data_IF_653547134190
#
_entry.id   IF_653547134190
#
_cell.length_a   1.000
_cell.length_b   1.000
_cell.length_c   1.000
_cell.angle_alpha   90.00
_cell.angle_beta   90.00
_cell.angle_gamma   90.00
#
_symmetry.space_group_name_H-M   'P 1'
#
loop_
_entity.id
_entity.type
_entity.pdbx_description
1 polymer ?
#
# COMPACT_ATOMS: atom_id res chain seq x y z
N UNK A 1 24.69 22.18 -47.03
CA UNK A 1 25.12 20.48 -46.86
C UNK A 1 24.52 21.33 -45.60
N UNK A 2 23.26 19.86 -45.52
CA UNK A 2 22.66 19.42 -45.09
C UNK A 2 21.72 20.74 -43.70
N UNK A 3 20.30 20.99 -43.96
CA UNK A 3 19.36 21.08 -42.95
C UNK A 3 19.03 20.25 -41.92
N UNK A 4 18.86 20.37 -40.92
CA UNK A 4 18.77 19.43 -39.73
C UNK A 4 17.37 18.97 -39.68
N UNK A 5 17.23 17.14 -39.88
CA UNK A 5 15.39 17.41 -39.62
C UNK A 5 16.21 16.67 -38.54
N UNK A 6 14.98 17.37 -37.24
CA UNK A 6 14.59 16.64 -36.10
C UNK A 6 12.80 17.06 -36.17
N UNK A 7 12.08 16.16 -36.48
CA UNK A 7 10.44 16.16 -35.91
C UNK A 7 10.41 15.88 -34.75
N UNK A 8 10.26 17.10 -33.54
CA UNK A 8 10.07 16.96 -32.28
C UNK A 8 8.60 17.25 -32.16
N UNK A 9 8.09 15.90 -31.29
CA UNK A 9 6.24 16.10 -31.42
C UNK A 9 6.09 16.24 -29.95
N UNK A 10 6.53 17.68 -29.54
CA UNK A 10 6.24 18.29 -28.19
C UNK A 10 4.44 18.16 -28.14
N UNK A 11 4.08 17.17 -27.71
CA UNK A 11 2.84 17.26 -27.50
C UNK A 11 2.57 18.17 -26.73
N UNK A 12 1.41 19.16 -26.57
CA UNK A 12 0.54 19.47 -25.65
C UNK A 12 -0.07 18.64 -24.91
N UNK A 13 0.25 18.06 -23.69
CA UNK A 13 -0.51 17.79 -22.50
C UNK A 13 -2.09 18.69 -22.33
N UNK A 14 -3.28 18.25 -22.46
CA UNK A 14 -4.62 18.85 -21.93
C UNK A 14 -4.54 18.15 -20.62
N UNK A 15 -5.34 19.41 -20.28
CA UNK A 15 -5.77 18.86 -18.71
C UNK A 15 -6.49 17.78 -18.51
N UNK A 16 -7.32 17.76 -19.21
CA UNK A 16 -8.59 16.29 -20.05
C UNK A 16 -7.73 15.36 -19.81
N UNK A 17 -6.47 15.11 -20.53
CA UNK A 17 -6.18 13.93 -20.61
C UNK A 17 -5.07 13.43 -19.44
N UNK A 18 -4.94 14.57 -18.18
CA UNK A 18 -4.31 14.49 -16.83
C UNK A 18 -5.25 14.14 -15.80
N UNK A 19 -6.62 13.98 -16.16
CA UNK A 19 -7.92 14.04 -15.66
C UNK A 19 -7.80 12.55 -15.55
N UNK A 20 -7.58 12.14 -16.89
CA UNK A 20 -8.02 10.90 -17.36
C UNK A 20 -7.20 10.11 -16.41
N UNK A 21 -6.24 9.94 -16.46
CA UNK A 21 -4.74 9.43 -16.51
C UNK A 21 -5.01 9.37 -14.85
N UNK A 22 -5.39 10.45 -13.93
CA UNK A 22 -5.24 10.16 -12.72
C UNK A 22 -6.41 9.53 -12.12
N UNK A 23 -7.29 9.15 -13.14
CA UNK A 23 -8.59 8.28 -12.50
C UNK A 23 -7.85 7.02 -12.61
N UNK A 24 -7.33 6.77 -13.87
CA UNK A 24 -6.68 5.35 -14.04
C UNK A 24 -5.94 4.92 -13.12
N UNK A 25 -5.06 5.81 -12.95
CA UNK A 25 -4.00 5.82 -11.33
C UNK A 25 -4.78 5.18 -10.20
N UNK A 26 -6.07 5.95 -9.95
CA UNK A 26 -7.18 5.75 -8.72
C UNK A 26 -7.68 4.18 -8.98
N UNK A 27 -8.26 3.83 -9.64
CA UNK A 27 -8.54 2.62 -9.86
C UNK A 27 -7.83 1.74 -9.69
N UNK A 28 -6.34 1.33 -10.40
CA UNK A 28 -5.34 1.00 -10.27
C UNK A 28 -5.06 0.76 -8.85
N UNK A 29 -4.71 1.43 -8.05
CA UNK A 29 -4.25 1.92 -6.82
C UNK A 29 -5.60 0.99 -6.00
N UNK A 30 -6.76 1.36 -6.24
CA UNK A 30 -7.65 0.95 -5.71
C UNK A 30 -7.56 -0.60 -5.41
N UNK A 31 -7.40 -0.94 -6.67
CA UNK A 31 -7.54 -2.59 -7.38
C UNK A 31 -6.32 -3.64 -6.32
N UNK A 32 -5.37 -2.70 -6.08
CA UNK A 32 -3.92 -3.66 -5.70
C UNK A 32 -4.84 -3.16 -3.88
N UNK A 33 -4.95 -2.27 -3.49
CA UNK A 33 -4.79 -1.53 -2.11
C UNK A 33 -5.95 -1.59 -1.25
N UNK A 34 -7.61 -1.93 -1.84
CA UNK A 34 -8.12 -2.08 -1.47
C UNK A 34 -8.59 -0.38 -0.52
N UNK A 35 -9.43 -0.94 0.62
CA UNK A 35 -10.06 0.00 1.65
C UNK A 35 -8.57 0.25 2.99
N UNK A 36 -7.81 0.40 2.26
CA UNK A 36 -6.30 0.38 3.15
C UNK A 36 -5.64 1.77 2.95
N UNK A 37 -5.88 2.22 4.38
CA UNK A 37 -4.69 3.99 4.44
C UNK A 37 -3.90 3.61 4.68
N UNK A 38 -3.08 5.15 3.90
CA UNK A 38 -1.88 4.91 4.65
C UNK A 38 -1.30 5.52 5.90
N UNK A 39 -2.79 6.55 6.37
CA UNK A 39 -2.69 7.22 7.75
C UNK A 39 -3.33 6.19 9.26
N UNK A 40 -4.34 5.55 8.56
CA UNK A 40 -5.14 5.33 9.48
C UNK A 40 -4.95 3.83 9.69
N UNK A 41 -4.52 3.19 10.77
CA UNK A 41 -4.62 1.74 11.51
C UNK A 41 -5.60 1.67 11.32
N UNK A 42 -6.47 0.71 10.76
CA UNK A 42 -7.47 -0.15 10.28
C UNK A 42 -7.71 -1.18 11.79
N UNK A 43 -6.62 -1.55 12.53
CA UNK A 43 -6.79 -2.76 13.37
C UNK A 43 -7.76 -2.47 14.34
N UNK A 44 -8.50 -0.96 14.76
CA UNK A 44 -9.18 -0.80 15.67
C UNK A 44 -10.48 -1.00 15.22
N UNK A 45 -10.93 -0.97 13.86
CA UNK A 45 -11.68 -0.47 12.96
C UNK A 45 -12.26 -1.71 12.56
N UNK A 46 -11.65 -2.82 13.16
CA UNK A 46 -12.28 -4.12 12.74
C UNK A 46 -12.23 -5.04 11.66
N UNK A 47 -13.11 -5.26 10.96
CA UNK A 47 -13.17 -6.39 9.53
C UNK A 47 -13.16 -5.59 8.35
N UNK A 48 -12.33 -5.48 7.92
CA UNK A 48 -12.54 -4.60 6.14
C UNK A 48 -12.65 -5.46 5.25
N UNK A 49 -13.07 -5.79 4.17
CA UNK A 49 -13.94 -6.44 3.31
C UNK A 49 -12.65 -6.89 1.89
N UNK A 50 -11.67 -5.87 1.89
CA UNK A 50 -10.64 -5.47 0.80
C UNK A 50 -9.91 -5.05 1.37
N UNK A 51 -8.59 -5.41 2.27
CA UNK A 51 -7.44 -4.73 3.06
C UNK A 51 -6.08 -5.13 2.35
N UNK A 52 -5.49 -4.80 1.80
CA UNK A 52 -3.64 -5.17 2.04
C UNK A 52 -3.26 -5.41 2.95
N UNK A 53 -2.09 -6.49 3.78
CA UNK A 53 -1.92 -6.79 4.65
C UNK A 53 -0.39 -7.23 4.04
N UNK A 54 0.16 -6.65 5.20
CA UNK A 54 1.89 -6.89 5.60
C UNK A 54 2.25 -8.21 6.32
N UNK A 55 3.16 -8.94 6.26
CA UNK A 55 3.64 -9.70 7.60
C UNK A 55 4.78 -8.81 7.28
N UNK A 56 5.62 -8.72 9.09
CA UNK A 56 6.56 -7.77 9.45
C UNK A 56 7.33 -9.35 10.03
N UNK A 57 8.78 -9.78 8.83
CA UNK A 57 9.33 -10.88 9.62
C UNK A 57 10.14 -10.67 10.91
N UNK A 58 10.79 -9.44 11.12
CA UNK A 58 11.65 -8.98 11.94
C UNK A 58 11.07 -8.40 13.11
N UNK A 59 9.16 -8.16 13.24
CA UNK A 59 8.95 -8.56 14.34
C UNK A 59 7.80 -9.49 14.81
N UNK A 60 8.19 -10.84 13.82
CA UNK A 60 8.12 -12.00 14.51
C UNK A 60 8.34 -12.51 15.87
N UNK A 61 7.79 -12.07 17.05
CA UNK A 61 8.99 -12.42 18.51
C UNK A 61 8.84 -13.80 18.28
N UNK A 62 9.76 -14.73 18.91
CA UNK A 62 10.28 -16.23 18.80
C UNK A 62 9.18 -17.13 20.00
N UNK A 63 8.10 -16.39 20.14
CA UNK A 63 7.20 -17.27 20.52
C UNK A 63 5.66 -17.60 19.72
N UNK A 64 5.91 -18.70 19.35
CA UNK A 64 4.85 -19.23 18.94
C UNK A 64 4.04 -18.76 17.59
N UNK A 65 4.99 -18.52 16.46
CA UNK A 65 4.92 -19.54 15.30
C UNK A 65 3.83 -18.33 14.45
N UNK A 66 3.17 -17.17 15.21
CA UNK A 66 2.07 -16.44 14.66
C UNK A 66 2.50 -15.25 14.18
N UNK A 67 2.31 -14.96 12.59
CA UNK A 67 3.23 -13.83 11.67
C UNK A 67 2.72 -12.85 11.92
N UNK A 68 3.43 -11.41 12.47
CA UNK A 68 2.67 -10.62 12.89
C UNK A 68 1.93 -10.02 11.31
N UNK A 69 0.46 -10.00 11.01
CA UNK A 69 0.27 -9.41 10.19
C UNK A 69 -0.53 -7.80 10.99
N UNK A 70 0.02 -7.22 9.83
CA UNK A 70 0.14 -5.23 10.20
C UNK A 70 -0.87 -4.99 8.45
N UNK A 71 -1.20 -3.28 9.35
CA UNK A 71 -2.22 -2.99 7.76
C UNK A 71 -0.79 -2.08 7.62
N UNK A 72 -1.41 -1.45 5.87
CA UNK A 72 -0.33 -0.24 5.38
C UNK A 72 -0.15 0.95 6.19
N UNK A 73 -1.00 1.63 6.73
CA UNK A 73 -0.32 2.67 7.62
C UNK A 73 0.89 2.25 8.88
N UNK A 74 0.69 1.35 9.65
CA UNK A 74 1.22 0.08 10.44
C UNK A 74 2.66 0.37 9.86
N UNK A 75 2.77 -0.70 8.38
CA UNK A 75 4.46 -0.32 7.89
C UNK A 75 4.81 0.73 7.87
N UNK A 76 4.01 2.23 7.54
CA UNK A 76 5.03 3.53 7.54
C UNK A 76 5.23 3.88 8.63
N UNK A 77 4.16 3.88 9.67
CA UNK A 77 4.30 4.48 11.04
C UNK A 77 5.48 4.12 11.98
N UNK A 78 5.16 2.75 12.06
CA UNK A 78 5.71 1.57 13.18
C UNK A 78 6.77 1.25 12.51
N UNK A 79 6.88 0.62 11.58
CA UNK A 79 7.85 -0.59 10.60
C UNK A 79 8.40 -0.02 9.89
N UNK A 80 8.65 0.86 9.68
CA UNK A 80 9.81 1.94 8.76
C UNK A 80 11.07 1.49 8.54
N UNK A 81 11.40 0.38 8.17
CA UNK A 81 13.28 0.11 7.93
C UNK A 81 13.27 -1.63 8.51
N UNK A 82 11.99 -1.98 8.43
CA UNK A 82 11.97 -3.23 9.26
C UNK A 82 11.24 -4.06 7.42
N UNK A 83 12.05 -5.78 7.44
CA UNK A 83 11.67 -6.35 6.86
C UNK A 83 10.33 -7.24 6.65
N UNK A 84 9.41 -6.86 5.70
CA UNK A 84 7.95 -6.94 5.61
C UNK A 84 7.38 -7.64 3.84
N UNK A 85 5.95 -8.24 4.26
CA UNK A 85 6.53 -9.31 2.90
C UNK A 85 4.89 -8.82 2.89
N UNK A 86 4.70 -8.45 1.56
CA UNK A 86 2.85 -7.89 1.08
C UNK A 86 2.39 -9.34 0.66
N UNK A 87 0.89 -9.36 1.68
CA UNK A 87 0.63 -10.88 1.51
C UNK A 87 -0.58 -10.51 0.56
N UNK A 88 -1.03 -11.37 -0.42
CA UNK A 88 -1.84 -11.45 -1.33
C UNK A 88 -3.14 -12.07 -0.15
N UNK A 89 -4.13 -11.34 0.17
CA UNK A 89 -5.08 -11.44 0.84
C UNK A 89 -6.57 -12.07 -0.05
N UNK A 90 -6.74 -13.38 0.16
CA UNK A 90 -8.25 -13.18 -0.26
C UNK A 90 -9.15 -13.40 0.63
N UNK A 91 -9.89 -12.02 0.17
CA UNK A 91 -11.30 -11.97 1.18
C UNK A 91 -11.37 -12.34 2.01
N UNK A 92 -10.85 -11.92 3.66
CA UNK A 92 -11.41 -12.52 4.90
C UNK A 92 -10.05 -12.85 5.64
N UNK A 93 -8.95 -11.84 5.55
CA UNK A 93 -8.31 -12.46 6.91
C UNK A 93 -8.61 -11.19 8.22
N UNK A 94 -8.37 -12.23 9.73
CA UNK A 94 -9.18 -11.65 10.52
C UNK A 94 -7.50 -11.10 11.59
N UNK A 95 -6.78 -10.12 11.37
CA UNK A 95 -5.78 -9.45 12.14
C UNK A 95 -6.27 -9.36 13.16
N UNK A 96 -5.67 -10.55 14.25
CA UNK A 96 -6.49 -10.28 15.73
C UNK A 96 -5.33 -9.06 16.56
N UNK A 97 -5.13 -8.96 17.39
CA UNK A 97 -5.42 -8.51 18.83
C UNK A 97 -3.60 -9.16 19.14
N UNK A 98 -2.05 -8.63 18.55
CA UNK A 98 -1.25 -8.03 18.77
C UNK A 98 -0.89 -6.66 19.74
N UNK A 99 -0.85 -6.97 21.28
CA UNK A 99 -0.94 -5.86 21.99
C UNK A 99 0.84 -5.56 21.67
N UNK A 100 0.68 -4.60 20.99
CA UNK A 100 1.81 -3.65 20.91
C UNK A 100 1.57 -2.58 21.59
N UNK A 101 2.68 -2.72 22.62
CA UNK A 101 3.27 -1.24 23.21
C UNK A 101 3.83 -0.22 22.46
N UNK A 102 2.98 0.46 22.13
CA UNK A 102 3.12 1.95 21.87
C UNK A 102 3.79 2.85 22.45
N UNK A 103 5.17 2.66 22.44
CA UNK A 103 5.62 3.49 23.02
C UNK A 103 6.18 4.95 22.66
N UNK A 104 5.82 6.12 23.24
CA UNK A 104 5.55 7.78 22.77
C UNK A 104 6.76 8.24 22.23
#
# INVERSE_FOLDING_TARGET
MQEPSSSDGGGTLSMVDVLEENEELEEEAKAVLGDSDDRCCTYTTGYQDRQALYACNTCTSSSEGTLAGICLACSYACHDGHEMYELYTKSGLHIYPIEWPHEE
#
